data_IF_083892287747
#
_entry.id   IF_083892287747
#
_cell.length_a   1.000
_cell.length_b   1.000
_cell.length_c   1.000
_cell.angle_alpha   90.00
_cell.angle_beta   90.00
_cell.angle_gamma   90.00
#
_symmetry.space_group_name_H-M   'P 1'
#
loop_
_entity.id
_entity.type
_entity.pdbx_description
1 polymer ?
#
# COMPACT_ATOMS: atom_id res chain seq x y z
N UNK A 1 37.26 8.75 46.47
CA UNK A 1 37.54 8.65 45.28
C UNK A 1 36.47 8.01 44.74
N UNK A 2 35.71 8.35 44.01
CA UNK A 2 34.30 7.54 43.34
C UNK A 2 34.35 8.07 41.74
N UNK A 3 34.70 7.71 40.73
CA UNK A 3 34.76 7.86 39.15
C UNK A 3 33.53 7.52 38.43
N UNK A 4 32.55 8.93 38.22
CA UNK A 4 31.21 8.56 37.28
C UNK A 4 31.49 8.74 36.10
N UNK A 5 31.47 7.23 35.73
CA UNK A 5 31.54 7.23 34.23
C UNK A 5 29.99 8.11 33.45
N UNK A 6 29.89 9.51 32.78
CA UNK A 6 29.15 9.42 32.20
C UNK A 6 29.11 8.93 30.59
N UNK A 7 28.39 8.32 30.31
CA UNK A 7 28.65 7.73 28.72
C UNK A 7 27.57 8.65 28.19
N UNK A 8 28.01 9.45 27.82
CA UNK A 8 27.52 10.42 26.39
C UNK A 8 27.11 9.56 25.50
N UNK A 9 25.47 9.77 24.78
CA UNK A 9 25.55 8.40 23.76
C UNK A 9 25.37 10.11 22.66
N UNK A 10 26.06 10.28 21.93
CA UNK A 10 26.64 10.82 20.68
C UNK A 10 24.90 10.28 19.57
N UNK A 11 24.02 10.68 19.77
CA UNK A 11 23.46 10.70 18.47
C UNK A 11 23.88 11.43 17.35
N UNK A 12 24.55 10.65 16.47
CA UNK A 12 24.77 10.78 15.07
C UNK A 12 23.67 11.22 14.40
N UNK A 13 23.43 12.51 14.16
CA UNK A 13 22.37 12.99 13.21
C UNK A 13 23.54 13.32 11.77
N UNK A 14 22.80 12.35 11.23
CA UNK A 14 23.36 12.68 9.88
C UNK A 14 22.55 13.29 9.02
N UNK A 15 23.31 15.01 9.35
CA UNK A 15 22.96 15.95 8.53
C UNK A 15 23.12 16.12 6.89
N UNK A 16 22.09 15.59 6.47
CA UNK A 16 21.53 15.18 5.14
C UNK A 16 21.70 16.77 4.83
N UNK A 17 21.85 17.63 3.94
CA UNK A 17 21.86 19.22 3.84
C UNK A 17 19.99 18.83 3.68
N UNK A 18 19.22 19.52 4.44
CA UNK A 18 17.79 20.47 4.62
C UNK A 18 17.91 21.80 3.08
N UNK A 19 18.19 20.89 2.39
CA UNK A 19 17.24 21.89 0.90
C UNK A 19 16.19 22.18 1.59
N UNK A 20 15.54 23.64 1.53
CA UNK A 20 14.20 24.37 1.32
C UNK A 20 13.57 23.31 0.14
N UNK A 21 12.53 22.52 1.00
CA UNK A 21 12.01 20.97 0.06
C UNK A 21 11.07 20.56 0.48
N UNK A 22 10.11 19.88 0.54
CA UNK A 22 8.81 19.02 0.96
C UNK A 22 9.86 18.44 2.39
N UNK A 23 8.98 17.86 2.92
CA UNK A 23 9.44 17.26 4.31
C UNK A 23 9.67 15.50 4.10
N UNK A 24 8.60 16.00 2.50
CA UNK A 24 8.56 14.18 2.19
C UNK A 24 9.52 14.52 0.62
N UNK A 25 10.64 14.06 0.28
CA UNK A 25 11.24 14.40 -1.34
C UNK A 25 10.74 14.01 -1.94
N UNK A 26 9.49 13.20 -2.04
CA UNK A 26 9.31 12.04 -2.71
C UNK A 26 8.19 12.56 -3.37
N UNK A 27 7.75 12.40 -4.84
CA UNK A 27 6.12 12.82 -5.86
C UNK A 27 5.08 11.85 -5.78
N UNK A 28 5.99 10.20 -5.62
CA UNK A 28 5.14 8.83 -5.74
C UNK A 28 5.67 8.09 -4.86
N UNK A 29 4.60 8.09 -3.84
CA UNK A 29 4.38 7.19 -2.53
C UNK A 29 3.08 7.20 -1.74
N UNK A 30 2.84 6.22 -1.32
CA UNK A 30 1.56 5.16 -0.27
C UNK A 30 2.35 5.14 0.82
N UNK A 31 1.66 5.46 2.07
CA UNK A 31 1.91 5.21 3.27
C UNK A 31 0.28 4.79 4.10
N UNK A 32 0.51 3.63 4.49
CA UNK A 32 -0.66 3.06 5.20
C UNK A 32 -0.17 2.28 6.10
N UNK A 33 -1.00 3.14 7.93
CA UNK A 33 -0.73 2.03 9.04
C UNK A 33 -2.10 2.42 9.61
N UNK A 34 -1.55 1.01 10.58
CA UNK A 34 -2.86 0.63 11.28
C UNK A 34 -2.74 1.43 12.83
N UNK A 35 -4.03 1.56 13.18
CA UNK A 35 -4.10 2.46 14.79
C UNK A 35 -4.70 1.94 15.49
N UNK A 36 -5.46 0.75 15.15
CA UNK A 36 -5.78 -0.13 16.34
C UNK A 36 -4.97 -1.56 16.34
N UNK A 37 -4.08 -1.76 15.75
CA UNK A 37 -2.92 -2.98 15.74
C UNK A 37 -2.44 -3.19 17.47
N UNK A 38 -2.06 -1.87 18.11
CA UNK A 38 -2.02 -2.04 19.65
C UNK A 38 -3.35 -3.07 20.81
N UNK A 39 -3.93 -3.06 19.99
CA UNK A 39 -5.74 -3.53 20.52
C UNK A 39 -5.32 -5.51 20.10
N UNK A 40 -4.67 -5.48 19.32
CA UNK A 40 -4.69 -6.82 18.70
C UNK A 40 -3.83 -8.06 19.49
N UNK A 41 -4.53 -7.96 20.61
CA UNK A 41 -4.26 -9.77 21.11
C UNK A 41 -4.29 -10.54 20.02
N UNK A 42 -2.88 -11.12 19.69
CA UNK A 42 -2.47 -12.44 18.82
C UNK A 42 -3.27 -13.28 18.31
N UNK A 43 -4.35 -13.60 19.03
CA UNK A 43 -4.94 -14.98 19.00
C UNK A 43 -6.29 -14.69 18.49
N UNK A 44 -7.12 -13.89 18.23
CA UNK A 44 -8.55 -13.60 17.92
C UNK A 44 -8.87 -12.93 16.40
N UNK A 45 -7.78 -12.05 15.71
CA UNK A 45 -7.56 -11.70 14.85
C UNK A 45 -8.60 -10.83 14.30
N UNK A 46 -8.18 -9.29 14.76
CA UNK A 46 -9.38 -8.12 14.11
C UNK A 46 -10.04 -8.25 13.36
N UNK A 47 -11.56 -8.37 13.45
CA UNK A 47 -12.12 -8.54 12.47
C UNK A 47 -12.40 -7.27 12.21
N UNK A 48 -12.39 -6.08 12.74
CA UNK A 48 -12.39 -4.56 12.04
C UNK A 48 -10.80 -3.95 11.85
N UNK A 49 -10.46 -3.17 11.22
CA UNK A 49 -8.67 -2.50 11.17
C UNK A 49 -9.52 -0.97 10.70
N UNK A 50 -8.89 -0.15 11.66
CA UNK A 50 -8.61 1.32 11.39
C UNK A 50 -7.42 1.79 11.00
N UNK A 51 -7.55 1.73 9.82
CA UNK A 51 -6.03 2.72 9.10
C UNK A 51 -6.13 3.91 8.64
N UNK A 52 -4.74 5.11 8.77
CA UNK A 52 -4.52 6.09 8.40
C UNK A 52 -3.65 5.97 7.13
N UNK A 53 -3.75 6.62 6.04
CA UNK A 53 -3.04 6.90 4.97
C UNK A 53 -2.67 7.95 4.66
N UNK A 54 -1.35 8.17 4.17
CA UNK A 54 -1.05 9.35 3.33
C UNK A 54 0.00 8.87 1.94
N UNK A 55 -0.48 9.87 0.55
CA UNK A 55 -0.53 9.32 -0.60
C UNK A 55 0.39 10.87 -1.66
N UNK A 56 0.84 11.05 -1.99
CA UNK A 56 1.64 11.75 -3.35
C UNK A 56 1.69 11.00 -4.64
N UNK A 57 0.92 11.53 -5.77
CA UNK A 57 1.36 10.93 -6.90
C UNK A 57 1.34 12.27 -7.68
N UNK A 58 1.74 11.83 -9.11
CA UNK A 58 2.17 12.81 -9.96
C UNK A 58 0.57 13.77 -10.52
N UNK A 59 0.31 13.23 -10.59
CA UNK A 59 -1.42 13.59 -10.33
C UNK A 59 -2.35 14.84 -9.24
N UNK A 60 -1.50 14.34 -8.39
CA UNK A 60 -1.90 15.07 -7.20
C UNK A 60 -0.93 15.43 -6.33
N UNK A 61 -0.04 15.90 -6.94
CA UNK A 61 1.21 17.04 -6.37
C UNK A 61 1.48 17.38 -4.61
N UNK A 62 0.51 17.63 -4.26
CA UNK A 62 0.11 17.90 -2.63
C UNK A 62 -0.27 16.79 -2.19
N UNK A 63 -0.71 15.66 -2.64
CA UNK A 63 -0.94 14.75 -2.09
C UNK A 63 -2.46 14.54 -1.51
N UNK A 64 -2.69 13.16 -0.84
CA UNK A 64 -4.16 12.77 0.20
C UNK A 64 -3.59 12.54 1.12
N UNK A 65 -5.16 12.40 1.96
CA UNK A 65 -4.51 11.73 3.72
C UNK A 65 -6.05 11.20 3.37
N UNK A 66 -6.21 10.07 4.35
CA UNK A 66 -7.65 9.36 4.29
C UNK A 66 -7.81 8.41 5.61
N UNK A 67 -8.75 7.97 6.40
CA UNK A 67 -8.71 7.05 6.99
C UNK A 67 -9.85 6.15 6.52
N UNK A 68 -9.46 5.23 7.19
CA UNK A 68 -10.56 3.95 6.29
C UNK A 68 -10.62 2.74 7.44
N UNK A 69 -11.91 2.20 8.08
CA UNK A 69 -12.15 1.18 7.95
C UNK A 69 -12.62 0.07 7.22
N UNK A 70 -12.32 -1.26 7.61
CA UNK A 70 -12.49 -2.62 6.93
C UNK A 70 -13.20 -3.37 8.19
N UNK A 71 -14.46 -4.17 7.44
CA UNK A 71 -14.48 -5.40 8.39
C UNK A 71 -14.08 -6.87 7.63
N UNK A 72 -12.91 -7.51 7.84
CA UNK A 72 -12.29 -8.41 7.11
C UNK A 72 -13.21 -9.44 7.38
N UNK A 73 -14.54 -9.80 7.79
CA UNK A 73 -15.34 -11.24 7.84
C UNK A 73 -16.13 -10.46 6.58
N UNK A 74 -16.15 -9.53 5.68
CA UNK A 74 -16.86 -9.69 4.33
C UNK A 74 -15.72 -9.67 3.25
N UNK A 75 -16.18 -9.94 2.32
CA UNK A 75 -15.63 -10.13 0.93
C UNK A 75 -14.35 -8.57 1.00
N UNK A 76 -13.64 -9.00 -0.01
CA UNK A 76 -12.30 -7.65 -0.29
C UNK A 76 -13.35 -6.35 -0.87
N UNK A 77 -14.64 -6.72 -1.55
CA UNK A 77 -15.25 -5.78 -2.29
C UNK A 77 -16.29 -4.86 -1.72
N UNK A 78 -16.82 -5.91 -0.17
CA UNK A 78 -17.55 -5.34 0.76
C UNK A 78 -17.40 -4.97 1.85
N UNK A 79 -15.58 -4.99 2.25
CA UNK A 79 -14.81 -4.77 3.42
C UNK A 79 -15.15 -3.27 4.01
N UNK A 80 -14.92 -2.52 3.07
CA UNK A 80 -14.83 -0.88 3.48
C UNK A 80 -16.41 -0.61 4.14
N UNK A 81 -16.17 -0.01 5.07
CA UNK A 81 -16.75 0.87 5.96
C UNK A 81 -17.09 2.36 5.66
N UNK A 82 -18.27 3.06 5.12
CA UNK A 82 -18.87 4.98 5.19
C UNK A 82 -18.70 5.27 6.31
N UNK A 83 -18.37 6.70 6.12
CA UNK A 83 -18.67 7.20 7.48
C UNK A 83 -19.96 6.69 8.06
N UNK A 84 -21.09 6.37 7.66
CA UNK A 84 -22.15 6.14 8.37
C UNK A 84 -22.63 4.81 8.83
N UNK A 85 -21.79 3.98 7.77
CA UNK A 85 -21.62 2.61 8.67
C UNK A 85 -20.92 2.79 10.05
N UNK A 86 -20.06 3.62 10.04
CA UNK A 86 -19.04 3.29 11.20
C UNK A 86 -20.24 4.11 12.44
N UNK A 87 -20.91 5.48 12.01
CA UNK A 87 -21.49 5.80 12.83
C UNK A 87 -22.58 4.82 13.18
N UNK A 88 -23.18 4.06 12.75
CA UNK A 88 -23.98 3.18 13.08
C UNK A 88 -23.64 2.29 13.71
N UNK A 89 -22.12 1.75 13.46
CA UNK A 89 -21.57 0.61 14.14
C UNK A 89 -21.21 0.74 15.73
N UNK A 90 -20.91 1.97 15.72
CA UNK A 90 -20.68 3.09 17.17
C UNK A 90 -21.99 2.94 18.18
N UNK A 91 -23.23 3.52 17.40
CA UNK A 91 -24.17 3.41 17.84
C UNK A 91 -25.04 2.20 18.85
N UNK A 92 -24.75 0.97 17.62
CA UNK A 92 -25.10 -0.11 18.32
C UNK A 92 -24.54 -0.55 19.20
N UNK A 93 -23.02 -0.13 19.59
CA UNK A 93 -22.10 -0.66 20.53
C UNK A 93 -22.47 -0.30 21.64
N UNK A 94 -23.38 1.19 21.65
CA UNK A 94 -23.21 2.10 22.91
C UNK A 94 -24.64 1.39 23.37
N UNK A 95 -25.36 0.95 22.18
CA UNK A 95 -27.12 0.41 22.66
C UNK A 95 -26.53 -0.64 23.61
N UNK A 96 -25.58 -1.77 22.86
CA UNK A 96 -25.51 -3.21 23.77
C UNK A 96 -24.53 -2.99 24.74
N UNK A 97 -24.18 -2.34 24.87
CA UNK A 97 -23.48 -1.78 26.74
C UNK A 97 -24.70 -1.15 27.19
N UNK A 98 -25.33 -0.85 26.87
CA UNK A 98 -26.87 -0.15 27.97
C UNK A 98 -27.67 -1.31 27.68
N UNK A 99 -27.32 -2.43 26.78
CA UNK A 99 -28.54 -3.51 26.93
C UNK A 99 -29.59 -3.06 26.45
N UNK A 100 -29.56 -2.16 25.61
CA UNK A 100 -30.71 -1.74 24.85
C UNK A 100 -30.99 -2.48 23.60
N UNK A 101 -32.18 -1.93 22.71
CA UNK A 101 -32.57 -2.77 21.33
C UNK A 101 -32.17 -1.53 20.43
N UNK A 102 -31.04 -2.00 19.50
CA UNK A 102 -30.93 -1.29 18.23
C UNK A 102 -31.28 -1.75 17.11
N UNK A 103 -32.04 -1.28 16.01
CA UNK A 103 -31.60 -1.40 14.46
C UNK A 103 -31.36 -0.34 13.54
N UNK A 104 -30.67 -0.12 12.70
CA UNK A 104 -30.44 0.75 11.74
C UNK A 104 -29.85 -0.43 10.49
N UNK A 105 -30.30 0.21 9.39
CA UNK A 105 -29.89 -0.10 8.13
C UNK A 105 -28.96 1.33 7.35
N UNK A 106 -27.54 0.71 6.96
CA UNK A 106 -26.73 2.06 6.34
C UNK A 106 -26.86 1.42 4.39
N UNK A 107 -27.31 2.41 3.75
CA UNK A 107 -27.13 1.70 2.19
C UNK A 107 -26.12 2.71 1.64
N UNK A 108 -25.04 2.04 1.32
CA UNK A 108 -23.87 2.19 0.43
C UNK A 108 -23.73 2.10 -1.32
N UNK A 109 -23.87 2.88 -1.54
CA UNK A 109 -23.46 2.80 -3.28
C UNK A 109 -22.37 2.23 -3.30
N UNK A 110 -22.36 1.07 -4.16
CA UNK A 110 -20.52 0.40 -4.52
C UNK A 110 -20.74 0.24 -5.98
N UNK A 111 -19.98 0.03 -6.71
CA UNK A 111 -19.41 -0.69 -8.36
C UNK A 111 -20.33 -1.76 -8.52
N UNK A 112 -20.87 -2.59 -8.01
CA UNK A 112 -21.94 -3.45 -8.01
C UNK A 112 -23.78 -3.01 -7.79
N UNK A 113 -23.63 -1.75 -7.59
CA UNK A 113 -25.24 -1.22 -7.17
C UNK A 113 -25.34 -0.87 -5.48
N UNK A 114 -26.33 -0.51 -5.10
CA UNK A 114 -26.26 -0.43 -4.15
C UNK A 114 -26.24 -1.50 -2.53
N UNK A 115 -26.27 -1.13 -1.66
CA UNK A 115 -25.57 -2.41 -0.81
C UNK A 115 -26.16 -1.98 0.51
N UNK A 116 -27.18 -3.16 1.39
CA UNK A 116 -27.85 -2.66 2.53
C UNK A 116 -26.89 -2.89 3.56
N UNK A 117 -26.93 -2.83 4.74
CA UNK A 117 -25.90 -3.12 5.77
C UNK A 117 -26.49 -2.99 7.06
N UNK A 118 -26.64 -4.08 8.13
CA UNK A 118 -27.79 -4.17 8.77
C UNK A 118 -26.88 -3.98 10.21
N UNK A 119 -26.86 -3.36 11.47
CA UNK A 119 -26.83 -3.26 12.43
C UNK A 119 -27.47 -3.25 13.23
N UNK A 120 -27.60 -4.13 14.18
CA UNK A 120 -28.54 -4.51 14.94
C UNK A 120 -27.62 -5.45 16.65
N UNK A 121 -28.36 -5.24 17.50
CA UNK A 121 -28.18 -5.35 19.23
C UNK A 121 -28.55 -6.85 19.58
N UNK A 122 -28.12 -7.86 19.11
CA UNK A 122 -28.44 -9.28 19.20
C UNK A 122 -28.54 -9.99 21.03
N UNK A 123 -29.36 -10.75 21.57
CA UNK A 123 -28.92 -11.75 22.25
C UNK A 123 -28.35 -13.17 22.01
N UNK A 124 -27.31 -12.98 22.93
CA UNK A 124 -26.28 -14.75 22.12
C UNK A 124 -25.85 -14.72 23.57
N UNK A 125 -26.69 -16.03 24.04
CA UNK A 125 -26.06 -16.57 25.36
C UNK A 125 -26.34 -15.95 26.79
N UNK A 126 -27.14 -15.09 26.20
CA UNK A 126 -27.32 -13.96 27.39
C UNK A 126 -26.16 -12.39 27.48
N UNK A 127 -25.57 -12.30 26.58
CA UNK A 127 -24.58 -11.63 25.79
C UNK A 127 -25.62 -10.62 24.97
N UNK A 128 -25.36 -8.99 25.16
CA UNK A 128 -26.06 -8.11 24.44
C UNK A 128 -24.47 -7.90 23.25
N UNK A 129 -24.82 -8.25 21.63
CA UNK A 129 -24.08 -8.41 20.81
C UNK A 129 -24.07 -7.13 19.76
N UNK A 130 -23.14 -6.60 19.27
CA UNK A 130 -23.55 -5.95 17.88
C UNK A 130 -23.24 -6.94 16.61
N UNK A 131 -24.70 -7.15 15.94
CA UNK A 131 -23.95 -8.04 14.82
C UNK A 131 -24.31 -6.85 13.33
N UNK A 132 -23.39 -6.88 12.98
CA UNK A 132 -23.24 -6.47 11.37
C UNK A 132 -23.26 -7.57 10.10
N UNK A 133 -24.70 -7.45 9.53
CA UNK A 133 -24.55 -8.04 8.45
C UNK A 133 -24.74 -7.58 6.84
N UNK A 134 -23.94 -7.93 6.06
CA UNK A 134 -23.87 -7.95 4.81
C UNK A 134 -24.43 -8.58 3.92
N UNK A 135 -25.29 -8.27 3.01
CA UNK A 135 -25.34 -9.66 1.98
C UNK A 135 -25.77 -10.97 2.74
N UNK A 136 -25.17 -11.70 2.42
CA UNK A 136 -25.13 -13.14 3.04
C UNK A 136 -23.75 -13.24 4.57
N UNK A 137 -23.17 -12.93 4.25
CA UNK A 137 -22.03 -12.34 5.46
C UNK A 137 -22.80 -12.08 6.55
N UNK A 138 -22.14 -11.85 7.92
CA UNK A 138 -22.23 -11.56 9.09
C UNK A 138 -21.21 -11.09 10.15
N UNK A 139 -20.78 -10.63 11.12
CA UNK A 139 -20.13 -10.16 11.77
C UNK A 139 -20.78 -9.72 12.82
N UNK A 140 -20.10 -10.42 14.08
CA UNK A 140 -21.13 -10.53 15.77
C UNK A 140 -19.73 -9.69 16.69
N UNK A 141 -19.77 -8.60 17.11
CA UNK A 141 -18.71 -8.05 17.84
C UNK A 141 -19.35 -7.67 19.30
N UNK A 142 -18.56 -7.80 20.73
CA UNK A 142 -18.95 -7.61 21.71
C UNK A 142 -18.84 -5.63 21.70
N UNK A 143 -19.69 -5.29 22.71
CA UNK A 143 -19.66 -3.60 22.87
C UNK A 143 -18.11 -2.90 23.05
N UNK A 144 -16.76 -3.92 23.36
CA UNK A 144 -16.25 -3.37 23.88
C UNK A 144 -15.52 -2.98 22.92
N UNK A 145 -15.37 -3.47 21.60
CA UNK A 145 -14.92 -3.72 20.11
C UNK A 145 -15.52 -2.28 19.82
N UNK A 146 -16.34 -1.84 19.54
CA UNK A 146 -16.95 -0.34 19.63
C UNK A 146 -15.97 0.76 19.80
N UNK A 147 -15.87 0.59 21.61
CA UNK A 147 -14.63 1.41 22.37
C UNK A 147 -13.38 1.62 22.00
N UNK A 148 -12.63 0.30 21.11
CA UNK A 148 -11.29 0.30 20.47
C UNK A 148 -11.51 0.60 19.33
N UNK A 149 -12.44 0.58 18.00
CA UNK A 149 -13.04 1.40 17.17
C UNK A 149 -12.98 3.07 17.07
N UNK A 150 -13.03 3.38 18.24
CA UNK A 150 -13.50 4.92 18.40
C UNK A 150 -12.16 5.42 19.22
N UNK A 151 -11.41 4.68 19.68
CA UNK A 151 -9.83 4.60 20.30
C UNK A 151 -9.26 5.27 19.15
N UNK A 152 -9.38 4.05 18.26
CA UNK A 152 -8.46 3.95 16.91
C UNK A 152 -8.65 5.51 16.20
N UNK A 153 -9.91 5.58 16.00
CA UNK A 153 -10.64 6.79 14.89
C UNK A 153 -10.00 8.50 15.22
N UNK A 154 -9.80 8.30 17.03
CA UNK A 154 -9.36 9.67 17.50
C UNK A 154 -7.88 9.43 16.75
N UNK A 155 -7.12 8.50 16.99
CA UNK A 155 -5.62 8.03 16.78
C UNK A 155 -5.52 8.30 14.98
N UNK A 156 -6.41 7.86 14.01
CA UNK A 156 -6.23 7.98 12.96
C UNK A 156 -6.44 9.15 12.47
N UNK A 157 -7.16 9.92 12.78
CA UNK A 157 -8.28 11.55 12.95
C UNK A 157 -6.44 12.74 13.52
N UNK A 158 -5.97 12.25 14.14
CA UNK A 158 -4.19 13.11 14.98
C UNK A 158 -3.50 12.87 13.96
N UNK A 159 -3.62 11.16 13.45
CA UNK A 159 -2.44 11.00 12.37
C UNK A 159 -2.58 11.89 10.85
N UNK A 160 -4.09 11.98 10.58
CA UNK A 160 -4.30 12.57 9.17
C UNK A 160 -4.14 14.17 9.42
N UNK A 161 -4.60 14.72 10.60
CA UNK A 161 -4.01 16.49 10.51
C UNK A 161 -2.55 15.96 10.73
N UNK A 162 -1.90 15.52 11.10
CA UNK A 162 -0.06 15.11 10.96
C UNK A 162 0.44 15.14 9.67
N UNK A 163 -0.31 14.25 8.78
CA UNK A 163 -0.25 13.45 7.69
C UNK A 163 -0.30 15.24 5.95
N UNK A 164 -1.28 15.79 6.82
CA UNK A 164 -1.61 17.01 6.40
C UNK A 164 -0.91 17.91 6.17
N UNK A 165 -0.10 18.40 7.11
CA UNK A 165 1.33 18.90 7.52
C UNK A 165 2.16 18.53 7.01
N UNK A 166 2.89 17.09 6.95
CA UNK A 166 3.69 16.65 6.32
C UNK A 166 3.79 16.86 4.69
N UNK A 167 2.78 17.23 4.43
CA UNK A 167 2.50 17.45 2.89
C UNK A 167 2.51 18.34 2.62
N UNK A 168 2.27 19.70 3.46
CA UNK A 168 2.05 20.95 3.05
C UNK A 168 3.29 22.05 3.79
N UNK A 169 3.45 21.55 4.51
CA UNK A 169 4.77 22.15 5.53
C UNK A 169 5.77 22.37 5.10
N UNK A 170 6.95 23.50 5.12
CA UNK A 170 8.24 23.18 4.72
C UNK A 170 9.48 22.98 5.51
N UNK A 171 8.69 22.71 7.25
CA UNK A 171 9.27 23.04 8.62
C UNK A 171 8.33 21.72 9.01
N UNK A 172 9.15 20.70 9.81
CA UNK A 172 8.64 19.41 10.51
C UNK A 172 8.12 20.15 11.86
N UNK A 173 6.35 19.92 11.52
CA UNK A 173 5.78 20.52 12.86
C UNK A 173 6.40 19.62 14.16
N UNK A 174 5.84 20.35 15.29
CA UNK A 174 6.03 19.56 16.56
C UNK A 174 5.11 18.92 17.35
N UNK A 175 4.97 17.41 17.14
CA UNK A 175 3.85 16.68 17.79
C UNK A 175 3.19 17.11 18.61
N UNK A 176 1.85 16.71 18.66
CA UNK A 176 0.65 17.70 19.64
C UNK A 176 -0.62 16.50 19.63
N UNK A 177 -1.54 16.17 20.10
CA UNK A 177 -2.43 15.59 20.75
C UNK A 177 -3.42 15.71 19.37
N UNK A 178 -3.57 17.00 18.83
CA UNK A 178 -4.12 17.08 17.39
C UNK A 178 -3.77 16.50 16.48
N UNK A 179 -2.14 16.73 16.60
CA UNK A 179 -1.92 16.18 15.21
C UNK A 179 -0.06 15.35 15.61
N UNK A 180 -0.29 14.38 15.32
CA UNK A 180 1.06 13.55 15.57
C UNK A 180 0.79 12.10 14.56
N UNK A 181 2.19 11.47 14.39
CA UNK A 181 2.19 10.17 13.85
C UNK A 181 1.72 9.11 14.41
N UNK A 182 0.89 8.48 14.03
CA UNK A 182 -0.39 7.35 15.12
C UNK A 182 1.16 6.16 15.52
N UNK A 183 0.44 5.57 16.49
CA UNK A 183 1.07 4.56 17.37
C UNK A 183 1.22 3.26 16.74
N UNK A 184 1.46 2.24 16.09
CA UNK A 184 1.94 1.09 15.45
C UNK A 184 3.35 0.48 15.29
N UNK A 185 2.53 -0.86 15.59
CA UNK A 185 3.59 -1.93 14.88
C UNK A 185 3.65 -2.35 13.25
N UNK A 186 2.45 -1.74 12.80
CA UNK A 186 1.73 -2.53 11.28
C UNK A 186 1.79 -1.05 10.57
N UNK A 187 2.56 -1.39 9.35
CA UNK A 187 2.62 -0.12 8.41
C UNK A 187 2.71 -1.08 7.04
N UNK A 188 2.65 -0.01 5.87
CA UNK A 188 2.52 -0.44 4.25
C UNK A 188 3.21 1.01 3.89
N UNK A 189 4.26 0.64 3.20
CA UNK A 189 4.49 1.28 2.12
C UNK A 189 4.98 1.18 1.03
N UNK A 190 5.05 1.47 -0.14
CA UNK A 190 5.03 1.93 -1.45
C UNK A 190 5.51 3.11 -1.80
N UNK A 191 6.73 3.15 -2.89
CA UNK A 191 7.15 4.45 -3.11
C UNK A 191 7.83 4.23 -4.49
N UNK A 192 7.16 4.88 -5.77
CA UNK A 192 8.16 4.23 -7.10
C UNK A 192 8.51 4.95 -7.29
N UNK A 193 9.87 4.20 -7.63
CA UNK A 193 11.44 5.22 -8.14
C UNK A 193 11.36 5.77 -9.16
N UNK A 194 10.48 5.23 -10.34
CA UNK A 194 10.36 5.60 -11.88
C UNK A 194 9.84 4.91 -12.70
N UNK A 195 9.28 4.49 -13.75
CA UNK A 195 8.85 3.54 -15.13
C UNK A 195 9.67 4.07 -16.30
N UNK A 196 10.46 2.73 -16.73
CA UNK A 196 10.31 3.13 -17.87
C UNK A 196 9.86 2.45 -19.43
N UNK A 197 9.31 3.25 -20.02
CA UNK A 197 8.46 2.84 -20.91
C UNK A 197 9.44 2.10 -22.33
N UNK A 198 8.84 0.56 -22.34
CA UNK A 198 9.03 0.19 -23.65
C UNK A 198 8.14 0.09 -25.03
N UNK A 199 7.45 1.26 -24.68
CA UNK A 199 6.35 1.35 -26.33
C UNK A 199 5.19 0.13 -26.02
N UNK A 200 3.99 0.50 -25.06
CA UNK A 200 2.99 -1.14 -24.98
C UNK A 200 2.92 -1.21 -23.92
N UNK A 201 4.60 -1.70 -22.89
CA UNK A 201 4.36 -2.17 -21.90
C UNK A 201 5.37 -1.03 -20.83
N UNK A 202 5.52 -0.98 -20.02
CA UNK A 202 6.14 0.11 -18.77
C UNK A 202 6.70 -0.93 -17.67
N UNK A 203 8.34 -0.91 -17.65
CA UNK A 203 9.16 -1.17 -16.44
C UNK A 203 9.11 -0.35 -15.22
N UNK A 204 8.06 -0.89 -14.38
CA UNK A 204 8.35 -0.07 -12.97
C UNK A 204 9.21 -0.72 -12.04
N UNK A 205 9.70 0.37 -11.18
CA UNK A 205 10.60 0.01 -9.56
C UNK A 205 10.17 0.56 -8.89
N UNK A 206 9.46 0.10 -7.74
CA UNK A 206 9.30 0.72 -6.56
C UNK A 206 9.99 0.18 -5.08
N UNK A 207 10.27 0.78 -3.93
CA UNK A 207 10.45 0.50 -3.07
C UNK A 207 9.46 0.17 -2.14
N UNK A 208 9.31 -0.55 -1.59
CA UNK A 208 8.17 -1.45 -0.93
C UNK A 208 8.55 -1.82 0.57
N UNK A 209 7.62 -1.64 1.67
CA UNK A 209 8.15 -2.47 2.72
C UNK A 209 6.64 -2.38 3.41
N UNK A 210 6.56 -3.97 4.00
CA UNK A 210 5.51 -4.05 4.69
C UNK A 210 5.97 -5.13 6.27
N UNK A 211 5.41 -4.06 7.10
CA UNK A 211 5.79 -4.58 8.77
C UNK A 211 4.85 -5.27 9.57
N UNK A 212 4.03 -6.37 9.77
CA UNK A 212 3.12 -6.51 10.71
C UNK A 212 3.76 -6.60 11.99
N UNK A 213 4.78 -7.33 12.22
CA UNK A 213 5.57 -7.57 13.67
C UNK A 213 7.14 -7.11 13.70
N UNK A 214 7.78 -6.60 13.65
CA UNK A 214 8.93 -6.31 13.43
C UNK A 214 10.07 -5.17 12.78
N UNK A 215 11.48 -4.77 12.39
CA UNK A 215 11.93 -4.07 12.16
C UNK A 215 11.30 -4.06 10.35
N UNK A 216 10.92 -2.82 9.38
CA UNK A 216 10.75 -3.16 8.40
C UNK A 216 11.46 -3.71 7.46
N UNK A 217 11.28 -4.70 6.50
CA UNK A 217 12.27 -5.03 5.17
C UNK A 217 11.42 -4.20 4.56
N UNK A 218 12.18 -3.31 3.98
CA UNK A 218 12.53 -2.95 2.72
C UNK A 218 13.10 -3.69 1.31
N UNK A 219 12.34 -3.52 0.25
CA UNK A 219 12.46 -4.61 -0.88
C UNK A 219 12.09 -3.89 -1.79
N UNK A 220 12.77 -4.36 -3.22
CA UNK A 220 12.64 -3.35 -4.24
C UNK A 220 11.56 -4.57 -4.95
N UNK A 221 10.26 -3.91 -5.68
CA UNK A 221 9.29 -4.32 -6.30
C UNK A 221 8.89 -4.22 -7.93
N UNK A 222 9.30 -4.91 -8.38
CA UNK A 222 9.63 -5.05 -9.68
C UNK A 222 7.98 -4.94 -10.40
N UNK A 223 7.39 -4.12 -11.23
CA UNK A 223 6.03 -4.19 -11.95
C UNK A 223 6.14 -3.92 -13.34
N UNK A 224 5.23 -4.58 -14.02
CA UNK A 224 5.20 -4.54 -15.33
C UNK A 224 3.34 -3.64 -16.01
N UNK A 225 3.64 -2.21 -16.25
CA UNK A 225 2.59 -1.71 -16.38
C UNK A 225 2.19 -2.22 -18.16
N UNK A 226 0.89 -2.11 -18.02
CA UNK A 226 0.39 -2.35 -19.07
C UNK A 226 -0.55 -1.29 -20.01
N UNK A 227 -0.10 -0.78 -21.07
CA UNK A 227 -0.63 0.69 -22.37
C UNK A 227 -1.38 0.07 -22.99
N UNK A 228 -2.65 0.91 -23.26
CA UNK A 228 -3.46 0.50 -24.66
C UNK A 228 -2.91 1.60 -25.65
N UNK A 229 -3.04 1.49 -27.05
CA UNK A 229 -2.80 2.20 -27.99
C UNK A 229 -2.86 3.57 -27.58
N UNK A 230 -3.38 3.85 -27.28
CA UNK A 230 -3.77 5.16 -26.80
C UNK A 230 -2.85 5.81 -25.74
N UNK A 231 -2.37 4.82 -25.07
CA UNK A 231 -0.99 5.15 -24.23
C UNK A 231 -1.50 5.26 -22.96
N UNK A 232 -3.32 4.72 -22.40
CA UNK A 232 -3.63 4.34 -21.10
C UNK A 232 -3.10 3.66 -20.08
N UNK A 233 -3.02 3.53 -19.10
CA UNK A 233 -2.81 2.30 -18.21
C UNK A 233 -3.71 1.66 -18.26
N UNK A 234 -3.86 0.37 -18.30
CA UNK A 234 -4.97 -0.45 -18.60
C UNK A 234 -5.02 -1.53 -17.62
N UNK A 235 -3.47 -1.31 -16.67
CA UNK A 235 -3.69 -2.74 -15.82
C UNK A 235 -2.21 -2.71 -15.87
N UNK A 236 -1.52 -3.53 -14.49
CA UNK A 236 -0.32 -3.86 -13.81
C UNK A 236 0.16 -5.67 -13.45
N UNK A 237 1.05 -5.63 -13.25
CA UNK A 237 1.16 -7.55 -13.20
C UNK A 237 3.11 -6.59 -12.57
N UNK A 238 2.76 -7.50 -10.89
CA UNK A 238 3.85 -7.45 -10.40
C UNK A 238 4.15 -8.86 -9.94
N UNK A 239 5.82 -9.14 -9.39
CA UNK A 239 5.71 -10.39 -8.38
C UNK A 239 7.33 -10.36 -9.21
N UNK A 240 8.29 -11.85 -8.61
CA UNK A 240 9.18 -11.90 -8.74
C UNK A 240 9.63 -12.53 -10.34
N UNK A 241 8.96 -12.99 -11.32
CA UNK A 241 8.62 -13.30 -12.48
C UNK A 241 9.18 -12.24 -13.34
N UNK A 242 8.90 -10.96 -13.18
CA UNK A 242 9.06 -9.21 -13.82
C UNK A 242 10.40 -9.28 -13.78
N UNK A 243 11.23 -9.48 -12.34
CA UNK A 243 12.62 -9.64 -12.04
C UNK A 243 13.46 -10.24 -13.10
N UNK A 244 12.54 -11.30 -13.48
CA UNK A 244 13.09 -12.69 -14.46
C UNK A 244 12.90 -12.44 -15.88
N UNK A 245 11.65 -11.71 -16.33
CA UNK A 245 11.57 -10.91 -17.12
C UNK A 245 12.40 -10.18 -17.69
N UNK A 246 13.78 -9.30 -17.32
CA UNK A 246 14.13 -8.48 -17.04
C UNK A 246 15.13 -9.24 -17.58
N UNK A 247 16.01 -10.64 -16.80
CA UNK A 247 16.95 -11.02 -17.32
C UNK A 247 16.98 -11.43 -18.92
N UNK A 248 16.03 -12.53 -18.62
CA UNK A 248 15.86 -12.71 -20.10
C UNK A 248 16.10 -11.74 -20.91
N UNK A 249 15.23 -10.62 -20.78
CA UNK A 249 15.89 -9.04 -21.59
C UNK A 249 16.78 -8.54 -22.08
N UNK A 250 17.54 -8.59 -20.62
CA UNK A 250 19.36 -8.61 -20.82
C UNK A 250 19.80 -9.90 -21.77
N UNK A 251 19.78 -11.24 -21.30
CA UNK A 251 20.35 -11.91 -22.54
C UNK A 251 20.18 -11.72 -24.16
N UNK A 252 18.59 -11.14 -24.39
CA UNK A 252 18.21 -10.94 -25.35
C UNK A 252 19.41 -9.86 -26.27
N UNK A 253 19.22 -9.11 -25.34
CA UNK A 253 19.96 -7.76 -25.39
C UNK A 253 21.57 -8.07 -25.84
N UNK A 254 22.13 -9.00 -25.26
CA UNK A 254 23.40 -9.71 -25.56
C UNK A 254 23.63 -10.12 -26.70
N UNK A 255 22.34 -11.00 -26.98
CA UNK A 255 22.13 -11.92 -28.34
C UNK A 255 22.07 -10.41 -29.36
N UNK A 256 21.86 -9.68 -29.46
CA UNK A 256 22.07 -8.36 -30.45
C UNK A 256 23.54 -8.45 -30.94
N UNK A 257 24.30 -7.72 -29.62
CA UNK A 257 25.54 -7.59 -29.90
C UNK A 257 26.43 -8.43 -30.88
N UNK A 258 25.64 -9.72 -30.66
CA UNK A 258 26.84 -11.14 -31.17
C UNK A 258 26.09 -11.48 -32.90
N UNK A 259 24.99 -10.89 -32.93
CA UNK A 259 24.39 -10.72 -34.44
C UNK A 259 23.72 -12.07 -33.98
N UNK A 260 23.57 -12.89 -33.18
CA UNK A 260 22.64 -14.07 -32.74
C UNK A 260 21.07 -13.76 -32.28
N UNK A 261 20.16 -14.77 -33.38
CA UNK A 261 18.73 -14.90 -33.03
C UNK A 261 19.12 -15.24 -31.35
N UNK A 262 17.93 -14.89 -30.62
CA UNK A 262 17.36 -15.49 -29.35
C UNK A 262 15.80 -15.45 -29.40
N UNK A 263 14.85 -16.24 -28.56
CA UNK A 263 13.85 -16.45 -28.22
C UNK A 263 13.41 -17.52 -27.13
N UNK A 264 12.89 -16.76 -26.26
CA UNK A 264 12.14 -17.65 -25.01
C UNK A 264 11.01 -17.05 -24.94
N UNK A 265 10.56 -18.59 -24.70
CA UNK A 265 8.92 -18.30 -24.02
C UNK A 265 9.02 -19.14 -22.49
N UNK A 266 7.92 -17.99 -21.48
CA UNK A 266 8.26 -18.80 -20.11
C UNK A 266 6.90 -20.04 -20.25
N UNK A 267 6.74 -20.27 -18.93
CA UNK A 267 5.97 -21.03 -18.67
C UNK A 267 4.79 -20.19 -18.19
N UNK A 268 3.64 -20.90 -18.09
CA UNK A 268 2.62 -19.80 -16.93
C UNK A 268 2.97 -19.22 -15.68
N UNK A 269 3.60 -18.32 -15.44
CA UNK A 269 3.31 -16.99 -14.12
C UNK A 269 2.00 -16.27 -13.82
N UNK A 270 1.42 -16.46 -12.53
CA UNK A 270 0.45 -15.62 -11.98
C UNK A 270 -0.64 -15.51 -13.13
N UNK A 271 -1.26 -16.33 -13.80
CA UNK A 271 -2.08 -16.89 -14.86
C UNK A 271 -1.45 -16.05 -16.13
N UNK A 272 -0.54 -15.93 -16.72
CA UNK A 272 -0.46 -15.16 -17.87
C UNK A 272 0.92 -15.80 -18.28
N UNK A 273 1.65 -16.00 -19.32
CA UNK A 273 2.59 -16.06 -19.91
C UNK A 273 3.64 -14.81 -20.43
N UNK A 274 5.04 -14.96 -21.02
CA UNK A 274 5.41 -14.02 -21.64
C UNK A 274 6.73 -14.69 -22.39
N UNK A 275 6.59 -13.82 -23.73
CA UNK A 275 7.74 -14.35 -24.24
C UNK A 275 8.43 -12.78 -24.77
N UNK A 276 10.19 -13.50 -24.80
CA UNK A 276 11.42 -12.30 -25.33
C UNK A 276 11.79 -13.23 -26.68
N UNK A 277 12.19 -12.31 -27.74
CA UNK A 277 12.57 -12.37 -28.80
C UNK A 277 13.66 -11.02 -29.35
N UNK A 278 14.91 -10.89 -30.10
CA UNK A 278 15.66 -10.16 -30.59
C UNK A 278 14.87 -10.06 -31.87
N UNK A 279 14.90 -8.87 -31.61
CA UNK A 279 14.75 -8.13 -33.09
C UNK A 279 16.46 -7.73 -33.56
N UNK A 280 16.59 -8.59 -34.39
CA UNK A 280 18.46 -7.97 -35.03
C UNK A 280 18.09 -6.46 -35.74
N UNK A 281 16.82 -6.13 -36.41
CA UNK A 281 16.79 -5.12 -37.17
C UNK A 281 16.88 -3.69 -36.29
N UNK A 282 15.87 -3.96 -35.29
CA UNK A 282 16.03 -2.52 -34.57
C UNK A 282 17.13 -2.44 -33.18
N UNK A 283 17.97 -3.63 -33.12
CA UNK A 283 18.77 -4.01 -31.86
C UNK A 283 18.19 -3.96 -30.80
N UNK A 284 16.67 -4.28 -30.49
CA UNK A 284 16.13 -4.33 -29.33
C UNK A 284 15.63 -5.74 -28.89
N UNK A 285 14.67 -6.25 -27.97
CA UNK A 285 13.98 -6.90 -27.39
C UNK A 285 12.77 -6.55 -27.28
N UNK A 286 11.94 -7.67 -28.38
CA UNK A 286 10.87 -7.67 -28.31
C UNK A 286 10.11 -8.62 -27.55
N UNK A 287 9.01 -8.18 -26.64
CA UNK A 287 8.45 -8.70 -25.10
C UNK A 287 6.81 -8.92 -25.40
N UNK A 288 6.68 -9.76 -25.64
CA UNK A 288 4.86 -9.88 -25.48
C UNK A 288 4.56 -10.88 -24.46
N UNK A 289 3.41 -10.05 -23.77
CA UNK A 289 2.82 -10.70 -22.85
C UNK A 289 1.63 -11.31 -23.18
N UNK A 290 1.20 -12.75 -22.75
CA UNK A 290 0.06 -13.48 -23.19
C UNK A 290 -0.72 -13.10 -22.08
N UNK A 291 -2.03 -12.48 -21.81
CA UNK A 291 -2.92 -12.37 -20.92
C UNK A 291 -3.58 -13.94 -20.48
N UNK A 292 -3.15 -14.43 -19.18
CA UNK A 292 -4.28 -15.62 -18.83
C UNK A 292 -5.49 -15.34 -18.15
N UNK A 293 -5.88 -16.36 -17.31
CA UNK A 293 -7.32 -16.20 -17.14
C UNK A 293 -7.43 -15.82 -16.37
N UNK A 294 -7.38 -14.27 -15.31
CA UNK A 294 -7.57 -12.82 -15.00
C UNK A 294 -7.31 -11.90 -16.36
N UNK A 295 -7.53 -12.20 -17.23
CA UNK A 295 -7.64 -10.93 -18.46
C UNK A 295 -8.16 -11.66 -19.72
N UNK A 296 -9.41 -12.36 -19.55
CA UNK A 296 -9.71 -13.10 -20.95
C UNK A 296 -9.81 -13.27 -21.75
N UNK A 297 -10.18 -11.88 -21.55
CA UNK A 297 -10.61 -10.71 -22.92
C UNK A 297 -9.72 -9.84 -23.83
N UNK A 298 -8.57 -9.44 -23.35
CA UNK A 298 -7.41 -8.61 -23.74
C UNK A 298 -6.46 -9.52 -24.71
N UNK A 299 -5.98 -8.66 -25.81
CA UNK A 299 -5.21 -8.97 -27.01
C UNK A 299 -3.69 -9.05 -25.95
N UNK A 300 -2.91 -9.69 -26.68
CA UNK A 300 -1.49 -9.74 -26.12
C UNK A 300 -1.04 -8.49 -26.02
N UNK A 301 -0.37 -7.96 -24.91
CA UNK A 301 0.31 -6.73 -24.96
C UNK A 301 1.87 -6.93 -25.33
N UNK A 302 2.04 -5.68 -25.90
CA UNK A 302 3.23 -5.89 -27.12
C UNK A 302 4.13 -4.73 -26.26
N UNK A 303 5.67 -4.93 -26.45
CA UNK A 303 6.70 -3.69 -25.88
C UNK A 303 8.31 -4.47 -26.12
N UNK A 304 8.83 -3.00 -26.25
CA UNK A 304 9.82 -3.50 -26.80
C UNK A 304 11.27 -2.74 -25.89
N UNK A 305 12.40 -3.29 -25.40
CA UNK A 305 13.38 -2.25 -24.90
C UNK A 305 14.83 -2.92 -25.70
N UNK A 306 15.14 -1.96 -25.56
CA UNK A 306 16.50 -1.46 -26.33
C UNK A 306 17.54 -1.55 -25.03
N UNK A 307 19.05 -1.04 -25.31
CA UNK A 307 20.29 -1.19 -24.12
C UNK A 307 19.61 -0.03 -23.38
N UNK A 308 19.40 1.01 -24.12
CA UNK A 308 19.28 2.41 -23.24
C UNK A 308 18.00 2.25 -22.16
N UNK A 309 16.75 1.86 -22.21
CA UNK A 309 15.78 1.17 -21.30
C UNK A 309 16.30 0.59 -20.51
N UNK A 310 17.33 -0.80 -20.29
CA UNK A 310 17.75 -1.93 -19.82
C UNK A 310 18.64 -0.81 -18.79
N UNK A 311 19.78 0.06 -19.30
CA UNK A 311 20.60 0.92 -18.13
C UNK A 311 19.38 1.93 -17.27
N UNK A 312 18.59 2.71 -18.01
CA UNK A 312 17.82 3.35 -17.48
C UNK A 312 16.93 2.35 -16.09
N UNK A 313 16.33 1.22 -16.22
CA UNK A 313 16.09 0.03 -15.53
C UNK A 313 16.93 -0.22 -14.23
N UNK A 314 18.01 -0.76 -15.01
CA UNK A 314 19.06 -0.72 -13.94
C UNK A 314 19.38 0.76 -12.91
N UNK A 315 19.80 1.60 -13.34
CA UNK A 315 19.72 3.25 -12.72
C UNK A 315 18.66 3.47 -11.86
N UNK A 316 17.13 3.19 -11.97
CA UNK A 316 16.55 2.62 -10.92
C UNK A 316 16.50 1.66 -9.81
N UNK A 317 16.50 0.80 -10.17
CA UNK A 317 17.12 -0.79 -9.12
C UNK A 317 17.90 0.34 -8.29
N UNK A 318 19.07 0.86 -8.89
CA UNK A 318 20.36 1.97 -8.10
C UNK A 318 20.24 2.82 -7.10
N UNK A 319 18.88 3.27 -7.85
CA UNK A 319 18.35 4.80 -6.86
C UNK A 319 17.26 3.98 -5.56
N UNK A 320 16.63 2.73 -5.91
CA UNK A 320 15.98 2.29 -4.86
C UNK A 320 17.23 1.94 -3.26
N UNK A 321 18.05 1.90 -3.26
CA UNK A 321 18.79 1.96 -1.68
C UNK A 321 18.56 3.35 -1.03
N UNK A 322 18.92 4.20 -2.13
CA UNK A 322 18.78 5.75 -1.47
C UNK A 322 17.29 6.59 -1.29
N UNK A 323 16.44 5.91 -1.34
CA UNK A 323 14.95 5.55 -1.38
C UNK A 323 14.85 5.17 0.04
N UNK A 324 14.94 3.43 0.12
CA UNK A 324 15.04 2.67 1.28
C UNK A 324 15.46 3.41 2.55
N UNK A 325 16.93 3.73 2.66
CA UNK A 325 17.59 4.25 3.56
C UNK A 325 16.74 5.96 3.77
N UNK A 326 16.26 6.58 2.86
CA UNK A 326 15.87 7.43 3.42
C UNK A 326 14.26 7.02 4.56
N UNK A 327 13.19 6.62 3.36
CA UNK A 327 12.06 6.02 4.39
C UNK A 327 12.97 5.06 5.83
N UNK A 328 13.69 4.51 5.22
CA UNK A 328 14.41 3.78 6.71
C UNK A 328 14.27 5.26 8.03
N UNK A 329 16.04 5.86 7.72
CA UNK A 329 15.96 6.99 8.55
C UNK A 329 14.79 7.79 9.05
N UNK A 330 13.69 7.95 8.33
CA UNK A 330 12.27 9.09 8.46
C UNK A 330 10.88 8.13 9.20
N UNK A 331 11.35 6.92 9.51
CA UNK A 331 9.63 5.71 9.79
C UNK A 331 8.85 6.51 10.59
N UNK A 332 9.89 7.49 11.51
CA UNK A 332 8.98 8.23 13.09
C UNK A 332 8.45 9.64 12.11
N UNK A 333 8.41 9.79 11.03
CA UNK A 333 7.43 10.85 10.42
C UNK A 333 6.13 10.07 9.84
N UNK A 334 6.31 8.60 10.07
CA UNK A 334 4.99 7.84 9.62
C UNK A 334 4.33 7.03 10.28
N UNK A 335 4.65 6.89 12.02
CA UNK A 335 4.31 5.66 13.05
C UNK A 335 5.22 6.40 14.28
N UNK A 336 5.01 6.16 15.58
CA UNK A 336 5.47 5.71 16.43
C UNK A 336 5.53 4.16 16.83
N UNK A 337 6.79 3.27 16.95
CA UNK A 337 6.93 1.71 17.43
C UNK A 337 6.18 1.81 19.09
N UNK A 338 5.34 0.96 19.43
CA UNK A 338 5.01 0.79 20.49
C UNK A 338 5.79 0.65 21.59
#
# INVERSE_FOLDING_TARGET
MKTSQLSIIASLVLSLPLFAGDLIPYKDFYVSVETNDWFARRDEGDRLNVSVSISRSADKPNGSSSIRVYCYTFESWQRMLTDDDIEAFLAAGDAAQEGEEFRHVVTTETFRGDQETIYEVVNVGGEKLVRMSRGVEQAEFVPAEAAKVRAALAQARSAEAWYKKLLLDEVLPEPNDEARPPRSSSYNLISTIGTVSGKGLGYEVAATSFSSEGDPEYRIEHELCLYSEEGEETGSLSGDWVADLLKEISIALDATVNGRAYSFQSNEVAGSSYSVTVNLATMEADVELQPGNFFNNREASRGHFGKAQLADIRKLISDYENRAKWFQANERLFYTKN
#
